data_IF_857522672209
#
_entry.id   IF_857522672209
#
_cell.length_a   1.000
_cell.length_b   1.000
_cell.length_c   1.000
_cell.angle_alpha   90.00
_cell.angle_beta   90.00
_cell.angle_gamma   90.00
#
_symmetry.space_group_name_H-M   'P 1'
#
loop_
_entity.id
_entity.type
_entity.pdbx_description
1 polymer ?
#
# COMPACT_ATOMS: atom_id res chain seq x y z
N UNK A 1 -7.32 -3.74 -5.85
CA UNK A 1 -7.43 -5.22 -6.51
C UNK A 1 -7.18 -4.89 -7.84
N UNK A 2 -8.04 -3.53 -8.72
CA UNK A 2 -7.78 -4.18 -10.21
C UNK A 2 -5.83 -3.31 -10.73
N UNK A 3 -5.44 -2.53 -9.56
CA UNK A 3 -3.97 -2.37 -10.15
C UNK A 3 -2.88 -3.26 -10.65
N UNK A 4 -2.85 -4.12 -9.26
CA UNK A 4 -2.03 -5.52 -10.02
C UNK A 4 -2.04 -6.16 -11.44
N UNK A 5 -3.34 -6.59 -11.49
CA UNK A 5 -2.98 -6.97 -12.99
C UNK A 5 -2.87 -6.29 -14.22
N UNK A 6 -2.51 -4.93 -14.07
CA UNK A 6 -1.92 -4.09 -15.43
C UNK A 6 -0.25 -4.20 -15.02
N UNK A 7 0.06 -4.71 -13.75
CA UNK A 7 1.79 -4.28 -13.34
C UNK A 7 2.53 -5.56 -14.65
N UNK A 8 1.84 -6.62 -13.93
CA UNK A 8 2.01 -7.92 -14.55
C UNK A 8 2.30 -8.30 -16.10
N UNK A 9 1.03 -7.41 -16.54
CA UNK A 9 1.29 -7.44 -17.93
C UNK A 9 1.88 -6.62 -18.89
N UNK A 10 2.74 -5.75 -18.36
CA UNK A 10 3.87 -5.00 -18.51
C UNK A 10 5.18 -5.43 -18.30
N UNK A 11 5.51 -6.37 -17.04
CA UNK A 11 6.67 -6.84 -17.12
C UNK A 11 6.74 -7.80 -18.25
N UNK A 12 5.55 -8.80 -18.05
CA UNK A 12 5.70 -9.75 -19.22
C UNK A 12 5.91 -9.29 -20.59
N UNK A 13 5.38 -8.41 -21.24
CA UNK A 13 5.49 -7.34 -22.62
C UNK A 13 7.38 -6.57 -22.14
N UNK A 14 7.58 -6.59 -21.07
CA UNK A 14 9.22 -6.02 -21.09
C UNK A 14 10.21 -7.02 -21.03
N UNK A 15 9.80 -8.77 -20.86
CA UNK A 15 10.45 -9.83 -20.82
C UNK A 15 10.99 -10.30 -22.67
N UNK A 16 9.56 -9.42 -23.44
CA UNK A 16 10.05 -10.00 -24.62
C UNK A 16 10.47 -8.62 -25.38
N UNK A 17 11.76 -8.73 -25.65
CA UNK A 17 13.13 -8.10 -26.48
C UNK A 17 12.49 -7.37 -27.65
N UNK A 18 11.95 -8.33 -28.34
CA UNK A 18 11.04 -7.62 -29.38
C UNK A 18 9.65 -6.65 -29.37
N UNK A 19 9.19 -7.05 -28.55
CA UNK A 19 8.17 -6.19 -28.08
C UNK A 19 8.51 -4.60 -27.06
N UNK A 20 9.87 -4.84 -26.36
CA UNK A 20 10.17 -3.64 -25.98
C UNK A 20 10.82 -2.85 -26.75
N UNK A 21 11.46 -3.62 -27.97
CA UNK A 21 11.98 -2.54 -29.31
C UNK A 21 11.09 -1.68 -29.84
N UNK A 22 9.77 -2.51 -30.15
CA UNK A 22 8.44 -1.78 -30.65
C UNK A 22 8.05 -0.41 -29.66
N UNK A 23 8.17 -1.10 -28.58
CA UNK A 23 6.95 0.22 -27.88
C UNK A 23 7.98 1.09 -27.78
N UNK A 24 9.47 0.79 -27.49
CA UNK A 24 10.54 1.74 -27.40
C UNK A 24 10.35 2.82 -28.94
N UNK A 25 10.54 2.45 -30.15
CA UNK A 25 9.99 3.01 -31.50
C UNK A 25 9.02 3.48 -31.24
N UNK A 26 7.63 2.76 -30.86
CA UNK A 26 6.20 3.30 -30.98
C UNK A 26 6.26 4.74 -30.02
N UNK A 27 7.26 4.54 -28.65
CA UNK A 27 7.39 5.75 -27.67
C UNK A 27 8.27 6.91 -28.04
N UNK A 28 9.46 6.58 -28.73
CA UNK A 28 10.49 7.43 -29.61
C UNK A 28 9.69 8.45 -30.77
N UNK A 29 8.49 7.42 -31.28
CA UNK A 29 8.02 7.97 -32.27
C UNK A 29 6.59 8.96 -31.70
N UNK A 30 6.09 9.03 -30.79
CA UNK A 30 4.97 9.88 -30.02
C UNK A 30 5.29 10.65 -29.05
N UNK A 31 6.43 11.20 -28.92
CA UNK A 31 6.70 12.44 -28.34
C UNK A 31 6.66 12.62 -26.50
N UNK A 32 6.92 11.25 -26.35
CA UNK A 32 6.50 10.65 -24.71
C UNK A 32 8.03 11.20 -24.00
N UNK A 33 8.88 10.54 -24.49
CA UNK A 33 9.89 10.50 -24.47
C UNK A 33 10.99 12.34 -24.03
N UNK A 34 9.93 13.39 -25.31
CA UNK A 34 10.53 14.61 -25.10
C UNK A 34 9.56 15.60 -24.08
N UNK A 35 8.17 14.97 -23.03
CA UNK A 35 8.20 15.61 -22.10
C UNK A 35 9.23 16.03 -21.05
N UNK A 36 8.87 17.16 -20.57
CA UNK A 36 10.82 17.54 -19.66
C UNK A 36 10.25 17.67 -17.99
N UNK A 37 10.79 16.83 -17.48
CA UNK A 37 10.40 16.72 -15.76
C UNK A 37 11.38 17.11 -15.09
N UNK A 38 11.65 18.19 -15.46
CA UNK A 38 13.04 18.97 -14.57
C UNK A 38 12.52 18.94 -13.02
N UNK A 39 11.05 20.15 -13.07
CA UNK A 39 11.00 20.55 -11.66
C UNK A 39 10.75 19.26 -10.75
N UNK A 40 9.72 18.18 -11.43
CA UNK A 40 9.83 17.26 -10.49
C UNK A 40 10.88 16.25 -10.15
N UNK A 41 12.17 16.43 -10.99
CA UNK A 41 13.39 15.82 -10.54
C UNK A 41 14.61 16.35 -9.57
N UNK A 42 14.20 17.47 -9.91
CA UNK A 42 14.70 18.89 -9.11
C UNK A 42 14.44 18.82 -7.68
N UNK A 43 12.94 18.93 -7.35
CA UNK A 43 12.20 18.70 -6.03
C UNK A 43 12.72 16.94 -5.94
N UNK A 44 12.65 15.98 -6.35
CA UNK A 44 12.81 14.48 -6.19
C UNK A 44 14.21 14.33 -5.57
N UNK A 45 15.24 15.13 -6.12
CA UNK A 45 16.65 15.07 -5.51
C UNK A 45 16.99 15.70 -4.35
N UNK A 46 16.23 16.89 -4.36
CA UNK A 46 16.17 17.86 -2.61
C UNK A 46 15.29 16.72 -1.79
N UNK A 47 13.95 16.28 -2.10
CA UNK A 47 13.55 15.10 -0.91
C UNK A 47 14.78 14.48 -0.33
N UNK A 48 15.15 13.71 -1.29
CA UNK A 48 16.16 12.53 -1.19
C UNK A 48 17.16 12.66 -0.45
N UNK A 49 17.40 14.20 -0.33
CA UNK A 49 18.50 14.55 1.07
C UNK A 49 18.11 15.06 2.62
N UNK A 50 16.68 15.25 2.24
CA UNK A 50 15.98 15.62 3.53
C UNK A 50 14.86 14.80 4.42
N UNK A 51 14.68 13.99 3.22
CA UNK A 51 13.43 12.88 3.98
C UNK A 51 14.01 11.72 3.15
N UNK A 52 14.17 10.94 4.41
CA UNK A 52 14.67 9.41 4.33
C UNK A 52 13.81 8.51 3.40
N UNK A 53 14.42 7.81 2.16
CA UNK A 53 13.57 7.26 0.86
C UNK A 53 12.70 8.48 0.28
N UNK A 54 12.99 9.90 0.43
CA UNK A 54 12.39 10.58 -0.46
C UNK A 54 10.61 11.29 -0.30
N UNK A 55 10.16 10.38 0.18
CA UNK A 55 8.92 9.91 0.51
C UNK A 55 8.44 9.07 1.57
N UNK A 56 7.13 9.44 1.95
CA UNK A 56 6.19 8.54 2.66
C UNK A 56 6.08 7.37 2.30
N UNK A 57 5.29 7.38 1.23
CA UNK A 57 4.67 5.91 0.91
C UNK A 57 5.87 5.28 -0.28
N UNK A 58 6.09 3.80 0.23
CA UNK A 58 7.13 2.87 -1.06
C UNK A 58 6.26 2.91 -2.12
N UNK A 59 4.97 3.20 -2.75
CA UNK A 59 4.40 2.90 -3.91
C UNK A 59 4.06 3.92 -4.37
N UNK A 60 4.59 4.89 -4.14
CA UNK A 60 4.79 6.63 -4.73
C UNK A 60 6.43 6.61 -5.51
N UNK A 61 7.39 5.81 -4.82
CA UNK A 61 8.58 6.04 -5.21
C UNK A 61 8.80 5.88 -6.75
N UNK A 62 9.42 6.76 -7.18
CA UNK A 62 9.88 6.71 -8.77
C UNK A 62 10.84 5.65 -9.27
N UNK A 63 11.97 5.48 -8.73
CA UNK A 63 12.41 4.08 -8.92
C UNK A 63 11.91 3.14 -9.26
N UNK A 64 10.77 2.97 -8.61
CA UNK A 64 10.05 1.64 -9.66
C UNK A 64 9.31 1.97 -10.47
N UNK A 65 9.29 2.76 -11.40
CA UNK A 65 8.82 3.50 -12.36
C UNK A 65 9.79 3.49 -13.64
N UNK A 66 9.77 4.82 -13.69
CA UNK A 66 11.02 5.36 -14.75
C UNK A 66 11.74 6.54 -13.90
N UNK A 67 13.00 6.35 -13.15
CA UNK A 67 13.48 6.71 -12.49
C UNK A 67 13.94 8.24 -12.69
N UNK A 68 14.07 8.35 -14.18
CA UNK A 68 14.41 9.85 -14.20
C UNK A 68 13.64 10.38 -15.22
N UNK A 69 12.26 9.57 -15.46
CA UNK A 69 11.68 10.39 -16.42
C UNK A 69 10.21 10.65 -16.09
N UNK A 70 9.81 9.69 -14.56
CA UNK A 70 8.20 9.84 -13.72
C UNK A 70 8.30 11.08 -13.29
N UNK A 71 6.70 11.55 -13.53
CA UNK A 71 6.49 12.88 -12.95
C UNK A 71 6.00 12.57 -11.67
N UNK A 72 7.31 13.01 -10.74
CA UNK A 72 7.16 12.24 -9.65
C UNK A 72 6.09 13.31 -8.36
N UNK A 73 5.91 14.52 -8.99
CA UNK A 73 4.87 15.25 -8.30
C UNK A 73 3.80 16.08 -9.24
N UNK A 74 3.08 15.96 -8.36
CA UNK A 74 1.63 16.80 -9.11
C UNK A 74 1.23 18.38 -8.58
N UNK A 75 0.66 18.91 -9.79
CA UNK A 75 0.96 20.34 -9.49
C UNK A 75 -0.94 20.23 -9.36
N UNK A 76 -1.80 19.99 -9.57
CA UNK A 76 -3.55 19.23 -9.66
C UNK A 76 -3.71 18.01 -10.07
N UNK A 77 -4.75 17.63 -9.46
CA UNK A 77 -5.18 16.43 -10.63
C UNK A 77 -6.87 16.75 -10.42
N UNK A 78 -7.71 16.38 -11.64
CA UNK A 78 -9.20 16.22 -11.52
C UNK A 78 -9.66 15.30 -12.77
N UNK A 79 -10.53 14.49 -11.67
CA UNK A 79 -11.61 13.17 -12.52
C UNK A 79 -10.29 12.04 -12.11
N UNK A 80 -9.53 11.64 -13.59
CA UNK A 80 -8.52 10.75 -13.77
C UNK A 80 -7.26 11.33 -14.52
N UNK A 81 -7.28 13.02 -14.27
CA UNK A 81 -6.21 13.56 -14.88
C UNK A 81 -5.23 14.44 -13.93
N UNK A 82 -4.31 13.99 -14.09
CA UNK A 82 -3.17 14.47 -13.61
C UNK A 82 -1.78 15.54 -14.08
N UNK A 83 -1.87 16.97 -13.78
CA UNK A 83 -0.77 17.64 -14.36
C UNK A 83 0.37 17.80 -13.63
N UNK A 84 1.52 17.83 -13.99
CA UNK A 84 2.52 17.38 -12.77
C UNK A 84 3.35 19.20 -12.79
N UNK A 85 4.43 19.39 -12.34
CA UNK A 85 5.14 20.52 -12.07
C UNK A 85 5.67 21.45 -12.75
N UNK A 86 5.51 20.75 -14.24
CA UNK A 86 6.28 21.21 -15.27
C UNK A 86 4.85 21.19 -16.68
N UNK A 87 3.70 21.08 -15.97
CA UNK A 87 2.59 21.36 -16.53
C UNK A 87 2.27 20.40 -17.96
N UNK A 88 2.99 18.93 -17.81
CA UNK A 88 2.64 17.98 -18.21
C UNK A 88 1.45 17.38 -17.87
N UNK A 89 0.24 17.02 -18.65
CA UNK A 89 -0.77 16.19 -18.48
C UNK A 89 -0.61 14.53 -18.77
N UNK A 90 -1.39 13.85 -18.15
CA UNK A 90 -1.44 12.75 -17.81
C UNK A 90 -2.74 12.16 -17.50
N UNK A 91 -2.91 10.66 -17.77
CA UNK A 91 -4.16 10.22 -17.10
C UNK A 91 -4.14 8.92 -16.28
N UNK A 92 -4.21 9.12 -15.43
CA UNK A 92 -3.86 8.07 -14.28
C UNK A 92 -4.74 6.83 -14.58
N UNK A 93 -4.36 5.67 -14.92
CA UNK A 93 -4.67 4.15 -15.35
C UNK A 93 -4.48 4.05 -14.02
N UNK A 94 -3.63 4.12 -13.10
CA UNK A 94 -2.84 3.20 -12.09
C UNK A 94 -3.95 3.27 -10.58
N UNK A 95 -3.34 3.64 -9.90
CA UNK A 95 -3.75 3.38 -8.60
C UNK A 95 -4.44 4.55 -7.93
N UNK A 96 -4.61 5.54 -8.75
CA UNK A 96 -5.18 6.55 -8.15
C UNK A 96 -5.30 7.63 -7.14
N UNK A 97 -4.16 7.34 -6.05
CA UNK A 97 -3.78 7.82 -4.93
C UNK A 97 -3.92 6.38 -4.16
N UNK A 98 -3.18 5.12 -4.60
CA UNK A 98 -3.52 4.15 -3.76
C UNK A 98 -4.82 3.34 -3.63
N UNK A 99 -5.23 3.67 -4.25
CA UNK A 99 -6.88 2.60 -4.23
C UNK A 99 -7.89 3.89 -3.35
N UNK A 100 -7.03 4.49 -3.13
CA UNK A 100 -8.54 5.91 -2.72
C UNK A 100 -9.39 6.27 -3.35
N UNK A 101 -8.92 7.41 -4.54
CA UNK A 101 -9.58 8.40 -5.08
C UNK A 101 -10.52 7.01 -6.41
N UNK A 102 -11.60 6.81 -5.66
CA UNK A 102 -12.44 5.68 -6.76
C UNK A 102 -13.60 6.46 -7.16
N UNK A 103 -13.76 7.37 -7.00
CA UNK A 103 -14.67 8.84 -7.48
C UNK A 103 -14.27 9.31 -8.71
N UNK A 104 -12.67 9.44 -8.70
CA UNK A 104 -11.90 10.47 -9.02
C UNK A 104 -11.30 11.09 -8.30
N UNK A 105 -10.32 11.62 -8.93
CA UNK A 105 -9.85 13.10 -7.90
C UNK A 105 -10.70 14.57 -8.11
N UNK A 106 -10.60 15.31 -6.93
CA UNK A 106 -11.64 16.59 -6.81
C UNK A 106 -12.84 16.36 -7.50
N UNK A 107 -13.19 15.34 -6.47
CA UNK A 107 -14.85 14.84 -6.16
C UNK A 107 -15.08 16.31 -5.57
N UNK A 108 -16.17 17.03 -6.23
CA UNK A 108 -16.69 18.39 -5.77
C UNK A 108 -17.98 18.19 -4.64
N UNK A 109 -18.80 16.50 -4.23
CA UNK A 109 -19.59 16.06 -3.47
C UNK A 109 -18.53 16.00 -2.23
N UNK A 110 -17.93 15.43 -2.55
CA UNK A 110 -16.54 14.99 -1.13
C UNK A 110 -16.23 16.15 -1.01
N UNK A 111 -15.21 16.95 -1.63
CA UNK A 111 -14.61 18.27 -1.63
C UNK A 111 -15.57 19.49 -0.20
N UNK A 112 -16.99 19.39 -0.85
CA UNK A 112 -17.80 20.43 -0.22
C UNK A 112 -17.87 20.02 1.35
N UNK A 113 -18.36 18.59 1.11
CA UNK A 113 -18.72 18.02 2.70
C UNK A 113 -16.98 18.61 3.55
N UNK A 114 -15.82 18.29 2.93
CA UNK A 114 -14.60 18.14 3.62
C UNK A 114 -14.09 19.64 4.10
N UNK A 115 -14.68 20.43 2.92
CA UNK A 115 -14.81 22.12 3.44
C UNK A 115 -15.43 22.40 4.55
N UNK A 116 -17.03 22.16 4.37
CA UNK A 116 -17.95 22.40 5.43
C UNK A 116 -17.19 21.93 7.06
N UNK A 117 -16.89 20.63 6.88
CA UNK A 117 -16.50 20.08 8.69
C UNK A 117 -14.92 20.87 8.91
N UNK A 118 -14.15 21.64 8.08
CA UNK A 118 -13.18 21.87 8.58
C UNK A 118 -13.53 23.46 9.10
N UNK A 119 -14.49 24.27 8.04
CA UNK A 119 -15.17 25.58 8.71
C UNK A 119 -15.87 25.65 9.94
N UNK A 120 -16.37 24.56 10.31
CA UNK A 120 -16.83 23.89 11.94
C UNK A 120 -15.60 23.70 13.09
N UNK A 121 -14.01 23.27 12.59
CA UNK A 121 -13.00 23.01 13.15
C UNK A 121 -13.20 21.51 13.03
N UNK A 122 -11.55 20.68 12.75
CA UNK A 122 -11.51 19.64 12.11
C UNK A 122 -10.77 18.58 13.78
N UNK A 123 -10.38 19.31 14.42
CA UNK A 123 -9.72 19.10 15.66
C UNK A 123 -10.41 19.73 16.79
N UNK A 124 -10.96 18.74 17.66
CA UNK A 124 -11.25 19.63 19.19
C UNK A 124 -10.72 18.83 20.49
N UNK A 125 -10.86 19.22 21.80
CA UNK A 125 -10.82 18.34 22.87
C UNK A 125 -11.85 17.22 22.95
N UNK A 126 -13.02 17.68 22.22
CA UNK A 126 -14.69 16.90 21.88
C UNK A 126 -14.30 15.98 20.93
N UNK A 127 -14.80 14.95 21.40
CA UNK A 127 -15.23 13.68 20.01
C UNK A 127 -15.89 14.29 18.68
N UNK A 128 -15.75 13.84 17.34
CA UNK A 128 -16.24 14.22 16.27
C UNK A 128 -17.38 13.66 16.15
N UNK A 129 -18.67 13.58 15.97
CA UNK A 129 -19.84 12.86 15.26
C UNK A 129 -19.77 12.10 14.49
N UNK A 130 -18.86 12.99 13.04
CA UNK A 130 -18.36 11.89 12.26
C UNK A 130 -18.03 10.71 12.24
N UNK A 131 -17.62 9.80 13.18
CA UNK A 131 -16.87 8.81 13.84
C UNK A 131 -17.85 7.93 13.98
N UNK A 132 -18.95 8.17 14.77
CA UNK A 132 -20.26 7.33 14.94
C UNK A 132 -21.12 7.17 14.07
N UNK A 133 -21.37 8.14 13.04
CA UNK A 133 -22.01 7.90 11.76
C UNK A 133 -21.28 6.94 10.79
N UNK A 134 -19.89 7.31 10.66
CA UNK A 134 -19.11 6.26 9.65
C UNK A 134 -18.98 4.96 10.53
N UNK A 135 -18.85 4.86 11.34
CA UNK A 135 -19.06 3.39 12.12
C UNK A 135 -20.55 2.78 11.96
N UNK A 136 -21.63 3.39 12.21
CA UNK A 136 -22.86 3.38 11.89
C UNK A 136 -23.22 2.56 10.47
N UNK A 137 -22.59 3.37 9.64
CA UNK A 137 -22.53 2.95 8.25
C UNK A 137 -22.08 1.64 7.48
N UNK A 138 -21.06 1.64 8.57
CA UNK A 138 -19.83 0.37 8.27
C UNK A 138 -20.80 -1.23 8.58
N UNK A 139 -21.39 -0.34 9.90
CA UNK A 139 -21.83 -2.13 10.35
C UNK A 139 -23.26 -2.59 9.78
N UNK A 140 -23.79 -0.85 9.17
CA UNK A 140 -25.09 -1.85 7.99
C UNK A 140 -24.53 -2.04 6.72
N UNK A 141 -23.39 -1.57 6.52
CA UNK A 141 -22.80 -2.45 5.03
C UNK A 141 -22.02 -3.70 5.28
N UNK A 142 -21.65 -3.72 6.65
CA UNK A 142 -21.27 -5.45 7.24
C UNK A 142 -21.87 -5.66 8.21
N UNK A 143 -23.05 -6.48 7.89
CA UNK A 143 -23.83 -6.68 9.02
C UNK A 143 -23.49 -7.85 9.80
N UNK A 144 -22.07 -8.37 9.87
CA UNK A 144 -21.26 -9.56 10.37
C UNK A 144 -20.48 -8.99 11.62
N UNK A 145 -20.24 -7.43 11.42
CA UNK A 145 -19.54 -6.47 12.39
C UNK A 145 -20.58 -6.13 13.62
N UNK A 146 -20.31 -6.07 14.82
CA UNK A 146 -20.99 -5.25 16.07
C UNK A 146 -20.28 -4.22 16.22
N UNK A 147 -19.13 -4.14 16.21
CA UNK A 147 -18.38 -2.89 16.48
C UNK A 147 -17.28 -2.48 15.11
N UNK A 148 -17.02 -1.33 15.06
CA UNK A 148 -15.59 -0.50 14.36
C UNK A 148 -14.35 0.02 15.24
N UNK A 149 -13.29 -0.01 14.57
CA UNK A 149 -12.36 0.30 15.14
C UNK A 149 -11.20 0.89 14.60
N UNK A 150 -11.55 2.65 14.28
CA UNK A 150 -10.85 2.96 13.42
C UNK A 150 -9.24 3.19 13.77
N UNK A 151 -8.34 3.61 12.82
CA UNK A 151 -7.07 3.99 12.57
C UNK A 151 -6.84 5.12 11.71
N UNK A 152 -5.28 5.54 11.88
CA UNK A 152 -4.85 6.50 10.21
C UNK A 152 -4.43 5.92 8.87
N UNK A 153 -3.36 4.51 9.36
CA UNK A 153 -3.06 3.82 8.60
C UNK A 153 -2.95 2.39 8.68
N UNK A 154 -3.26 1.77 7.62
CA UNK A 154 -3.41 0.40 7.69
C UNK A 154 -2.00 -0.28 7.86
N UNK A 155 -1.54 0.22 8.41
CA UNK A 155 0.01 -0.83 9.26
C UNK A 155 -1.10 -0.41 10.80
N UNK A 156 -1.26 0.63 11.91
CA UNK A 156 -1.94 1.00 12.76
C UNK A 156 -3.07 0.20 12.53
N UNK A 157 -4.19 -0.23 11.87
CA UNK A 157 -5.24 -0.86 11.52
C UNK A 157 -4.99 -2.36 11.98
N UNK A 158 -3.69 -2.97 10.92
CA UNK A 158 -3.14 -4.01 11.39
C UNK A 158 -2.43 -4.47 12.91
N UNK A 159 -1.81 -3.12 13.43
CA UNK A 159 -1.28 -3.92 14.76
C UNK A 159 -1.99 -3.65 15.76
N UNK A 160 -2.94 -2.82 15.78
CA UNK A 160 -4.42 -2.92 16.61
C UNK A 160 -5.31 -4.36 16.27
N UNK A 161 -5.73 -5.11 15.21
CA UNK A 161 -5.88 -6.08 14.71
C UNK A 161 -5.69 -7.68 15.21
N UNK A 162 -3.95 -7.26 15.17
CA UNK A 162 -3.42 -8.29 15.96
C UNK A 162 -2.89 -7.77 17.40
N UNK A 163 -3.09 -6.99 17.97
CA UNK A 163 -3.20 -6.82 19.23
C UNK A 163 -4.60 -7.27 19.65
N UNK A 164 -5.97 -7.36 19.41
CA UNK A 164 -6.97 -8.06 20.04
C UNK A 164 -7.24 -9.25 19.49
N UNK A 165 -6.52 -9.95 18.60
CA UNK A 165 -6.63 -11.28 17.99
C UNK A 165 -5.83 -11.95 19.10
N UNK A 166 -4.70 -11.45 19.94
CA UNK A 166 -3.65 -11.90 20.77
C UNK A 166 -4.84 -11.82 22.19
N UNK A 167 -5.36 -11.09 22.09
CA UNK A 167 -6.07 -11.18 23.69
C UNK A 167 -7.05 -12.12 23.19
N UNK A 168 -7.66 -12.05 22.53
CA UNK A 168 -9.03 -13.41 22.16
C UNK A 168 -8.51 -14.78 21.62
N UNK A 169 -7.42 -14.95 21.53
CA UNK A 169 -6.78 -16.07 21.04
C UNK A 169 -5.77 -16.64 22.72
N UNK A 170 -5.52 -16.14 23.29
CA UNK A 170 -4.64 -15.75 24.41
C UNK A 170 -2.82 -16.74 24.17
N UNK A 171 -3.11 -16.00 22.70
CA UNK A 171 -1.73 -16.65 21.86
C UNK A 171 -1.02 -16.06 20.86
N UNK A 172 0.41 -15.63 20.94
CA UNK A 172 1.21 -14.58 20.40
C UNK A 172 1.47 -14.44 19.41
N UNK A 173 1.83 -16.09 18.54
CA UNK A 173 2.35 -15.99 17.22
C UNK A 173 1.52 -15.86 15.81
N UNK A 174 1.46 -15.27 14.78
CA UNK A 174 0.66 -15.20 14.13
C UNK A 174 1.11 -16.24 12.63
N UNK A 175 0.48 -16.53 11.61
CA UNK A 175 0.64 -16.97 10.20
C UNK A 175 0.21 -15.87 9.64
N UNK A 176 1.00 -15.15 8.40
CA UNK A 176 0.86 -14.15 7.62
C UNK A 176 0.68 -14.58 6.43
N UNK A 177 -0.02 -14.44 5.19
CA UNK A 177 -0.20 -14.24 3.91
C UNK A 177 -0.53 -12.75 2.96
N UNK A 178 0.29 -12.52 2.40
CA UNK A 178 0.52 -10.43 1.80
C UNK A 178 1.14 -9.83 2.40
N UNK A 179 0.75 -8.74 2.34
CA UNK A 179 1.47 -7.76 2.94
C UNK A 179 0.87 -6.98 3.91
N UNK A 180 0.86 -6.31 5.15
CA UNK A 180 0.75 -6.11 5.89
C UNK A 180 0.81 -4.67 6.79
N UNK A 181 1.87 -4.25 6.22
CA UNK A 181 2.53 -2.80 6.66
C UNK A 181 4.36 -3.22 6.80
N UNK A 182 4.58 -2.16 7.71
CA UNK A 182 5.94 -2.15 7.78
C UNK A 182 6.45 -2.11 9.61
N UNK A 183 5.15 -2.02 10.25
CA UNK A 183 5.35 -2.19 11.68
C UNK A 183 6.56 -3.60 12.41
N UNK A 184 6.83 -3.39 13.38
CA UNK A 184 8.02 -4.34 13.96
C UNK A 184 7.28 -6.19 14.15
N UNK A 185 6.07 -5.86 14.45
CA UNK A 185 5.42 -7.28 14.64
C UNK A 185 5.28 -7.96 13.08
N UNK A 186 5.16 -7.65 11.83
CA UNK A 186 5.44 -7.99 10.68
C UNK A 186 6.75 -8.25 10.32
N UNK A 187 7.39 -6.81 10.40
CA UNK A 187 9.33 -7.46 9.93
C UNK A 187 9.69 -8.11 10.12
N UNK A 188 9.15 -8.53 12.02
CA UNK A 188 9.92 -9.65 12.41
C UNK A 188 10.37 -11.15 11.68
N UNK A 189 8.97 -11.27 10.59
CA UNK A 189 9.05 -12.73 9.88
C UNK A 189 10.36 -12.74 9.14
N UNK A 190 10.91 -11.16 8.75
CA UNK A 190 12.67 -11.41 8.70
C UNK A 190 13.47 -11.92 9.16
N UNK A 191 13.08 -11.59 10.74
CA UNK A 191 14.15 -12.31 11.57
C UNK A 191 14.63 -13.95 11.59
N UNK A 192 13.46 -14.45 10.90
CA UNK A 192 13.46 -16.25 10.87
C UNK A 192 14.09 -16.51 9.43
N UNK A 193 15.34 -17.07 9.35
CA UNK A 193 16.02 -17.45 8.06
C UNK A 193 14.94 -18.40 7.41
N UNK A 194 14.35 -19.43 7.59
CA UNK A 194 13.38 -20.35 7.32
C UNK A 194 12.23 -19.94 6.73
N UNK A 195 11.42 -18.76 7.09
CA UNK A 195 9.98 -18.41 6.65
C UNK A 195 10.25 -16.76 6.62
N UNK A 196 10.93 -15.54 5.98
CA UNK A 196 11.08 -15.01 5.74
C UNK A 196 10.48 -14.26 4.61
N UNK A 197 9.70 -12.71 4.54
CA UNK A 197 9.22 -11.86 3.94
C UNK A 197 10.12 -12.09 2.51
N UNK A 198 11.37 -12.41 2.02
CA UNK A 198 12.00 -11.91 0.41
C UNK A 198 11.05 -13.00 -0.70
N UNK A 199 10.20 -14.17 -0.30
CA UNK A 199 9.51 -14.64 -0.85
C UNK A 199 7.91 -13.93 -1.02
N UNK A 200 7.58 -13.14 -0.25
CA UNK A 200 6.51 -12.27 -0.37
C UNK A 200 6.67 -10.97 -0.95
N UNK A 201 5.89 -10.26 -1.38
CA UNK A 201 5.54 -9.13 -1.97
C UNK A 201 6.94 -7.83 -2.10
N UNK A 202 7.53 -7.97 -0.60
CA UNK A 202 8.64 -6.57 -0.59
C UNK A 202 9.85 -7.23 0.05
N UNK A 203 10.58 -7.78 -0.81
CA UNK A 203 11.85 -8.13 -0.56
C UNK A 203 12.82 -6.98 0.02
N UNK A 204 12.83 -5.75 -0.57
CA UNK A 204 13.31 -4.69 -0.45
C UNK A 204 13.08 -4.06 0.77
N UNK A 205 12.10 -4.51 1.80
CA UNK A 205 11.74 -4.09 3.49
C UNK A 205 12.79 -4.33 4.05
N UNK A 206 13.42 -3.49 4.63
CA UNK A 206 14.22 -2.68 5.58
C UNK A 206 13.73 -3.66 7.38
N UNK A 207 14.11 -4.69 7.64
CA UNK A 207 13.92 -5.09 9.12
C UNK A 207 15.05 -4.60 10.65
N UNK A 208 16.27 -3.77 9.72
CA UNK A 208 17.21 -3.57 10.90
C UNK A 208 16.39 -2.45 11.62
N UNK A 209 16.34 -2.88 13.24
CA UNK A 209 16.28 -2.25 14.18
C UNK A 209 15.11 -2.84 15.04
N UNK A 210 14.32 -4.17 14.06
CA UNK A 210 13.14 -4.36 14.61
C UNK A 210 14.08 -5.75 15.45
N UNK A 211 13.65 -5.81 16.74
CA UNK A 211 13.70 -6.20 18.40
C UNK A 211 14.09 -7.61 18.18
N UNK A 212 15.30 -8.18 18.30
CA UNK A 212 15.14 -9.71 17.91
C UNK A 212 14.55 -10.33 19.35
N UNK A 213 13.78 -10.36 20.30
CA UNK A 213 13.37 -10.94 20.75
C UNK A 213 11.86 -10.95 19.89
N UNK A 214 11.10 -10.66 18.91
CA UNK A 214 10.17 -10.87 18.22
C UNK A 214 10.64 -12.04 17.00
N UNK A 215 11.41 -12.97 17.13
CA UNK A 215 11.70 -13.70 16.03
C UNK A 215 11.30 -14.87 16.70
N UNK A 216 10.48 -15.60 15.85
CA UNK A 216 9.45 -16.78 15.69
C UNK A 216 8.22 -16.40 15.87
N UNK A 217 7.42 -14.81 15.95
CA UNK A 217 6.66 -14.41 16.50
C UNK A 217 5.58 -14.80 15.22
N UNK A 218 6.11 -14.48 14.22
CA UNK A 218 5.84 -14.46 13.12
C UNK A 218 5.81 -15.25 11.67
N UNK A 219 5.00 -16.09 11.12
CA UNK A 219 5.47 -17.26 9.92
C UNK A 219 4.49 -16.88 8.54
N UNK A 220 5.46 -16.97 7.57
CA UNK A 220 4.92 -16.90 6.26
C UNK A 220 4.20 -17.89 5.60
N UNK A 221 3.41 -17.75 4.99
CA UNK A 221 3.08 -18.69 3.84
C UNK A 221 2.15 -17.87 2.53
N UNK A 222 2.54 -18.63 1.66
CA UNK A 222 1.38 -18.34 0.54
C UNK A 222 0.10 -18.48 0.02
N UNK A 223 -0.55 -17.59 -1.01
CA UNK A 223 -1.19 -18.25 -1.47
C UNK A 223 -1.78 -19.49 -1.51
N UNK A 224 -3.15 -20.01 -1.29
CA UNK A 224 -3.44 -21.78 -1.47
C UNK A 224 -2.54 -22.11 -0.76
N UNK A 225 -1.07 -22.21 -0.26
CA UNK A 225 -0.84 -23.28 0.46
C UNK A 225 -0.84 -23.35 1.61
N UNK A 226 -1.70 -24.35 1.72
CA UNK A 226 -2.61 -24.70 2.69
C UNK A 226 -1.71 -26.01 3.69
N UNK A 227 -0.93 -26.74 2.93
CA UNK A 227 0.00 -27.53 3.60
C UNK A 227 0.83 -27.00 4.45
N UNK A 228 1.69 -25.80 3.96
CA UNK A 228 2.36 -25.04 4.32
C UNK A 228 1.73 -24.36 5.64
N UNK A 229 0.25 -23.52 5.77
CA UNK A 229 -0.31 -23.34 6.84
C UNK A 229 -0.73 -24.76 8.25
N UNK A 230 -1.22 -25.63 7.62
CA UNK A 230 -1.13 -26.88 8.56
C UNK A 230 0.25 -27.19 9.09
N UNK A 231 1.37 -27.23 7.93
CA UNK A 231 2.86 -27.49 9.01
C UNK A 231 3.21 -26.26 10.33
N UNK A 232 2.89 -25.12 9.71
CA UNK A 232 3.36 -24.03 10.79
C UNK A 232 1.97 -24.23 11.91
N UNK A 233 0.97 -24.38 12.05
CA UNK A 233 0.01 -24.51 13.28
C UNK A 233 0.08 -26.21 13.78
N UNK A 234 1.07 -27.24 13.24
CA UNK A 234 1.04 -28.13 13.41
C UNK A 234 2.17 -28.13 14.95
N UNK A 235 3.47 -27.41 14.08
CA UNK A 235 4.83 -27.44 14.69
C UNK A 235 4.79 -26.44 15.45
N UNK A 236 3.93 -25.13 15.97
CA UNK A 236 3.91 -24.07 16.75
C UNK A 236 2.79 -23.88 17.40
N UNK A 237 1.91 -24.31 18.87
CA UNK A 237 0.49 -24.31 19.40
C UNK A 237 0.52 -22.85 20.07
N UNK A 238 1.83 -21.84 19.97
CA UNK A 238 1.58 -20.53 19.89
C UNK A 238 0.65 -20.03 18.94
N UNK A 239 1.14 -20.11 17.64
CA UNK A 239 -0.02 -19.98 16.74
C UNK A 239 -1.42 -19.57 16.79
N UNK A 240 -1.82 -18.51 16.89
CA UNK A 240 -3.55 -18.66 17.62
C UNK A 240 -4.05 -17.42 16.11
N UNK A 241 -3.40 -17.17 15.27
CA UNK A 241 -3.89 -16.04 14.73
C UNK A 241 -3.52 -16.45 13.02
N UNK A 242 -4.49 -16.46 12.40
CA UNK A 242 -4.04 -16.14 10.48
C UNK A 242 -4.45 -14.57 10.14
N UNK A 243 -3.84 -14.11 9.39
CA UNK A 243 -4.06 -12.84 8.91
C UNK A 243 -3.40 -13.10 7.71
N UNK A 244 -4.97 -12.82 6.49
CA UNK A 244 -4.48 -13.26 5.04
C UNK A 244 -5.19 -11.91 4.46
N UNK A 245 -4.59 -11.64 3.58
CA UNK A 245 -5.56 -10.49 2.06
C UNK A 245 -6.78 -12.00 1.57
N UNK A 246 -7.61 -11.54 1.22
CA UNK A 246 -8.85 -11.93 1.16
C UNK A 246 -8.49 -13.12 -0.58
N UNK A 247 -8.15 -11.72 -0.99
CA UNK A 247 -7.57 -12.22 -2.64
C UNK A 247 -6.20 -11.33 -3.16
N UNK A 248 -6.00 -11.97 -3.74
CA UNK A 248 -4.74 -11.45 -4.32
C UNK A 248 -4.34 -11.76 -6.10
N UNK A 249 -3.93 -11.55 -6.88
CA UNK A 249 -3.54 -11.59 -7.94
C UNK A 249 -3.55 -13.19 -8.39
N UNK A 250 -4.09 -13.39 -9.57
CA UNK A 250 -3.91 -15.22 -9.71
C UNK A 250 -2.47 -14.92 -10.72
N UNK A 251 -1.62 -15.42 -9.88
CA UNK A 251 -0.55 -16.11 -11.32
C UNK A 251 -1.37 -16.59 -12.10
#
# INVERSE_FOLDING_TARGET
>A
VFASNIFFSFEDILKNKKSLDIIKKQLIRKNMLSKKVKKSQSLWSKANKIIPGGNMLLSKNPDRYLPKLWPTYFKNADGCNVTDLDNNKYIDFSTMGVGTNVLGYGNTLVDNAVKNTIKKGNLSTLNCPEEVYLAEKLIEIHPWFDMVKFARTGGEANSIAIRIARVASARDNVAVCGYHGWHDWYLSAKLNKKNNLDTHLFSDLNYKGVPKNLENSIYTFNYNDFDKLSEIIANDKQVGIIKMEVQRDKK
#
